data_IF_536784406329
#
_entry.id   IF_536784406329
#
_cell.length_a   1.000
_cell.length_b   1.000
_cell.length_c   1.000
_cell.angle_alpha   90.00
_cell.angle_beta   90.00
_cell.angle_gamma   90.00
#
_symmetry.space_group_name_H-M   'P 1'
#
loop_
_entity.id
_entity.type
_entity.pdbx_description
1 polymer ?
#
# COMPACT_ATOMS: atom_id res chain seq x y z
N UNK A 1 0.10 -13.26 24.16
CA UNK A 1 -0.70 -12.32 23.13
C UNK A 1 -0.61 -11.43 23.41
N UNK A 2 0.69 -10.50 22.88
CA UNK A 2 0.06 -9.18 22.96
C UNK A 2 -1.01 -8.59 22.77
N UNK A 3 -1.51 -7.50 23.61
CA UNK A 3 -2.33 -6.75 23.47
C UNK A 3 -2.37 -5.58 22.35
N UNK A 4 -2.39 -6.56 20.94
CA UNK A 4 -2.71 -5.58 19.75
C UNK A 4 -3.31 -4.67 19.53
N UNK A 5 -3.74 -3.40 20.12
CA UNK A 5 -4.64 -2.30 19.64
C UNK A 5 -4.67 -3.07 18.20
N UNK A 6 -5.66 -2.58 17.27
CA UNK A 6 -5.98 -2.40 16.18
C UNK A 6 -5.62 -1.25 15.61
N UNK A 7 -4.64 -1.12 14.94
CA UNK A 7 -4.03 -0.42 14.24
C UNK A 7 -4.43 -0.18 12.95
N UNK A 8 -3.85 0.80 12.00
CA UNK A 8 -4.44 0.84 10.90
C UNK A 8 -4.17 0.02 9.92
N UNK A 9 -2.87 0.05 10.15
CA UNK A 9 -2.22 -1.03 9.57
C UNK A 9 -2.48 -2.64 9.68
N UNK A 10 -3.40 -3.19 11.40
CA UNK A 10 -4.22 -4.16 11.34
C UNK A 10 -5.21 -4.40 10.89
N UNK A 11 -6.13 -3.30 10.88
CA UNK A 11 -7.60 -3.28 10.13
C UNK A 11 -7.46 -3.03 8.54
N UNK A 12 -6.02 -2.04 7.74
CA UNK A 12 -6.33 -3.21 6.73
C UNK A 12 -5.82 -4.53 6.24
N UNK A 13 -4.89 -5.14 7.19
CA UNK A 13 -4.45 -6.31 6.88
C UNK A 13 -5.79 -7.32 7.41
N UNK A 14 -7.04 -6.74 7.90
CA UNK A 14 -7.91 -7.71 8.39
C UNK A 14 -8.77 -7.79 7.53
N UNK A 15 -9.18 -6.44 6.84
CA UNK A 15 -10.38 -5.97 5.51
C UNK A 15 -9.69 -6.72 4.50
N UNK A 16 -8.62 -6.41 4.15
CA UNK A 16 -8.12 -7.44 2.45
C UNK A 16 -7.84 -8.60 2.83
N UNK A 17 -7.69 -9.65 4.38
CA UNK A 17 -7.44 -10.76 4.52
C UNK A 17 -9.60 -11.31 3.78
N UNK A 18 -10.39 -10.68 4.53
CA UNK A 18 -11.82 -11.02 3.74
C UNK A 18 -12.14 -10.46 2.16
N UNK A 19 -11.34 -9.44 1.35
CA UNK A 19 -12.03 -9.05 0.38
C UNK A 19 -11.58 -10.04 -0.48
N UNK A 20 -12.27 -10.16 -1.23
CA UNK A 20 -12.25 -11.23 -2.56
C UNK A 20 -12.10 -10.49 -3.97
N UNK A 21 -10.60 -9.76 -4.11
CA UNK A 21 -9.56 -9.65 -5.19
C UNK A 21 -10.99 -9.88 -6.62
N UNK A 22 -10.69 -10.91 -6.83
CA UNK A 22 -11.01 -12.26 -7.96
C UNK A 22 -12.63 -11.76 -8.27
N UNK A 23 -13.19 -11.49 -7.09
CA UNK A 23 -14.88 -11.40 -7.56
C UNK A 23 -15.16 -9.73 -7.42
N UNK A 24 -14.11 -9.06 -7.26
CA UNK A 24 -14.40 -7.46 -6.91
C UNK A 24 -14.69 -6.52 -8.46
N UNK A 25 -15.77 -5.70 -8.48
CA UNK A 25 -15.75 -5.06 -9.27
C UNK A 25 -14.48 -4.28 -9.88
N UNK A 26 -14.79 -3.21 -11.25
CA UNK A 26 -13.26 -3.07 -11.56
C UNK A 26 -13.43 -1.41 -11.52
N UNK A 27 -14.88 -1.34 -10.49
CA UNK A 27 -14.44 0.00 -10.30
C UNK A 27 -14.24 0.00 -8.53
N UNK A 28 -14.32 -0.97 -8.50
CA UNK A 28 -13.24 -1.11 -6.68
C UNK A 28 -11.89 -1.32 -6.99
N UNK A 29 -11.43 -2.42 -8.16
CA UNK A 29 -10.33 -2.67 -8.17
C UNK A 29 -9.47 -1.24 -8.60
N UNK A 30 -9.87 -0.49 -9.42
CA UNK A 30 -9.91 1.03 -9.91
C UNK A 30 -9.46 1.60 -8.18
N UNK A 31 -10.43 1.94 -8.09
CA UNK A 31 -10.14 2.84 -6.13
C UNK A 31 -8.91 1.90 -5.47
N UNK A 32 -8.84 0.92 -5.74
CA UNK A 32 -7.97 0.35 -4.48
C UNK A 32 -6.44 0.10 -5.21
N UNK A 33 -6.43 0.17 -6.61
CA UNK A 33 -4.96 0.20 -7.03
C UNK A 33 -4.17 1.76 -7.17
N UNK A 34 -5.24 3.05 -6.92
CA UNK A 34 -5.24 4.17 -6.81
C UNK A 34 -4.75 4.72 -5.31
N UNK A 35 -5.17 3.57 -4.30
CA UNK A 35 -4.42 3.67 -2.84
C UNK A 35 -2.77 3.72 -2.74
N UNK A 36 -2.45 4.16 -3.66
CA UNK A 36 -0.63 4.45 -3.19
C UNK A 36 -0.86 5.08 -2.32
N UNK A 37 0.19 5.92 -1.36
CA UNK A 37 0.33 5.95 0.17
C UNK A 37 1.38 7.12 0.07
N UNK A 38 1.08 7.82 -0.85
CA UNK A 38 2.45 8.92 -1.11
C UNK A 38 2.25 10.33 -0.34
N UNK A 39 1.44 10.62 -0.04
CA UNK A 39 0.48 11.80 0.95
C UNK A 39 0.93 11.11 2.37
N UNK A 40 0.45 10.10 2.77
CA UNK A 40 0.91 9.56 4.44
C UNK A 40 2.26 8.93 4.41
N UNK A 41 3.26 9.10 3.03
CA UNK A 41 4.68 8.61 3.31
C UNK A 41 5.23 10.34 2.97
N UNK A 42 4.96 11.12 2.63
CA UNK A 42 5.41 12.95 2.98
C UNK A 42 5.05 13.05 4.15
N UNK A 43 3.46 13.27 4.56
CA UNK A 43 3.56 12.96 6.44
C UNK A 43 4.47 12.48 7.42
N UNK A 44 4.94 11.27 6.64
CA UNK A 44 5.67 10.40 7.87
C UNK A 44 7.23 11.41 7.47
N UNK A 45 7.46 11.34 6.28
CA UNK A 45 9.03 12.36 6.32
C UNK A 45 8.87 13.38 6.90
N UNK A 46 7.89 14.38 6.79
CA UNK A 46 7.71 15.56 7.51
C UNK A 46 8.19 15.56 8.96
N UNK A 47 7.11 14.52 9.80
CA UNK A 47 7.56 13.96 11.16
C UNK A 47 8.44 13.59 11.06
N UNK A 48 9.44 13.08 10.59
CA UNK A 48 10.96 12.67 10.72
C UNK A 48 11.81 13.57 10.46
N UNK A 49 11.93 14.32 9.68
CA UNK A 49 12.49 15.38 9.54
C UNK A 49 12.87 16.49 10.71
N UNK A 50 11.25 16.86 11.18
CA UNK A 50 11.09 17.10 12.24
C UNK A 50 11.54 17.34 13.54
N UNK A 51 11.53 15.35 13.72
CA UNK A 51 12.22 14.94 15.03
C UNK A 51 13.70 14.59 14.54
N UNK A 52 14.20 14.90 13.72
CA UNK A 52 15.90 14.70 13.36
C UNK A 52 16.04 16.15 13.55
N UNK A 53 15.06 17.43 13.07
CA UNK A 53 15.86 18.71 13.76
C UNK A 53 15.98 18.82 15.29
N UNK A 54 14.92 18.63 15.83
CA UNK A 54 14.83 18.15 17.13
C UNK A 54 16.13 17.54 18.07
N UNK A 55 16.37 16.28 17.23
CA UNK A 55 17.54 15.97 17.85
C UNK A 55 18.88 16.28 17.36
N UNK A 56 19.26 16.99 16.49
CA UNK A 56 20.22 17.64 16.43
C UNK A 56 20.48 18.72 17.39
N UNK A 57 19.72 19.77 17.21
CA UNK A 57 19.75 20.17 18.35
C UNK A 57 19.35 20.02 19.78
N UNK A 58 18.55 19.24 20.11
CA UNK A 58 18.74 18.61 21.74
C UNK A 58 20.69 17.55 22.16
N UNK A 59 20.90 17.51 21.29
CA UNK A 59 22.42 16.67 21.22
C UNK A 59 23.35 18.03 21.26
N UNK A 60 23.42 19.54 20.96
CA UNK A 60 23.89 20.22 20.87
C UNK A 60 23.81 20.49 22.71
N UNK A 61 25.29 19.90 23.38
CA UNK A 61 24.84 20.15 25.23
C UNK A 61 25.29 21.54 25.21
N UNK A 62 24.05 22.14 25.86
CA UNK A 62 24.47 23.48 27.14
C UNK A 62 24.86 23.25 27.82
N UNK A 63 26.04 23.57 28.50
CA UNK A 63 26.76 23.32 29.75
C UNK A 63 27.01 21.52 30.16
N UNK A 64 26.66 20.51 29.13
CA UNK A 64 26.85 19.64 29.76
C UNK A 64 25.84 18.89 30.26
N UNK A 65 24.53 19.42 30.27
CA UNK A 65 23.35 19.09 30.75
C UNK A 65 22.48 18.57 29.23
N UNK A 66 22.01 17.35 29.14
CA UNK A 66 20.79 17.34 28.04
C UNK A 66 19.50 18.66 28.47
N UNK A 67 19.49 19.16 27.74
CA UNK A 67 17.86 19.80 28.06
C UNK A 67 17.06 20.23 26.63
N UNK A 68 15.35 18.78 27.08
CA UNK A 68 15.22 18.53 25.67
C UNK A 68 14.28 17.63 25.79
N UNK A 69 13.28 17.33 25.16
CA UNK A 69 12.24 16.44 24.79
C UNK A 69 12.88 15.02 24.43
N UNK A 70 13.79 15.05 24.03
CA UNK A 70 14.23 13.18 24.00
C UNK A 70 14.95 12.47 24.82
N UNK A 71 14.12 12.62 26.10
CA UNK A 71 14.71 12.17 27.52
C UNK A 71 14.49 10.29 27.39
N UNK A 72 14.91 9.54 28.16
CA UNK A 72 15.62 8.02 27.44
C UNK A 72 13.51 7.39 27.65
N UNK A 73 12.09 7.99 27.88
CA UNK A 73 10.78 6.93 27.64
C UNK A 73 10.49 8.02 26.54
N UNK A 74 10.40 9.01 25.56
CA UNK A 74 10.03 9.43 24.67
C UNK A 74 10.29 9.05 23.34
N UNK A 75 11.66 8.19 23.33
CA UNK A 75 12.17 7.82 22.28
C UNK A 75 11.74 6.60 21.41
N UNK A 76 11.59 5.27 22.28
CA UNK A 76 11.10 4.65 22.20
C UNK A 76 9.63 4.68 21.81
N UNK A 77 8.68 5.23 22.29
CA UNK A 77 7.41 5.62 21.64
C UNK A 77 7.04 5.98 20.43
N UNK A 78 8.16 7.35 19.91
CA UNK A 78 8.07 7.54 18.92
C UNK A 78 8.58 6.56 17.75
N UNK A 79 9.57 6.02 18.22
CA UNK A 79 10.09 4.94 17.23
C UNK A 79 8.93 3.81 16.72
N UNK A 80 8.21 3.66 17.83
CA UNK A 80 6.79 2.80 17.79
C UNK A 80 5.43 3.18 16.72
N UNK A 81 5.79 4.92 17.25
CA UNK A 81 4.61 5.36 16.27
C UNK A 81 5.38 5.37 14.58
N UNK A 82 6.60 5.91 14.37
CA UNK A 82 7.16 5.85 13.42
C UNK A 82 6.94 4.10 12.29
N UNK A 83 7.14 3.33 13.17
CA UNK A 83 7.09 1.93 12.88
C UNK A 83 5.64 1.42 12.47
N UNK A 84 4.48 1.92 13.01
CA UNK A 84 3.10 2.16 12.91
C UNK A 84 2.65 2.49 11.93
N UNK A 85 3.04 3.65 11.28
CA UNK A 85 3.07 4.52 10.12
C UNK A 85 3.55 4.29 8.96
N UNK A 86 5.18 3.36 9.15
CA UNK A 86 5.22 2.24 7.89
C UNK A 86 4.72 1.24 7.70
N UNK A 87 4.25 0.41 8.32
CA UNK A 87 3.52 -0.70 8.31
C UNK A 87 2.33 -0.26 7.82
N UNK A 88 1.34 0.64 7.91
CA UNK A 88 0.22 0.72 7.44
C UNK A 88 0.57 1.40 5.57
N UNK A 89 1.26 2.11 5.82
CA UNK A 89 1.86 2.54 4.35
C UNK A 89 2.29 1.41 3.52
N UNK A 90 2.91 0.58 3.91
CA UNK A 90 3.07 -0.76 3.71
C UNK A 90 2.01 -1.29 3.09
N UNK A 91 0.74 -1.64 4.15
CA UNK A 91 -0.15 -2.30 3.26
C UNK A 91 -0.94 -1.59 2.99
N UNK A 92 -1.33 0.14 2.60
CA UNK A 92 -1.99 0.45 1.47
C UNK A 92 -1.24 -0.23 -0.19
N UNK A 93 0.60 -0.01 0.08
CA UNK A 93 1.08 -0.09 -1.16
C UNK A 93 0.75 -1.58 -1.94
N UNK A 94 0.72 -2.53 -0.92
CA UNK A 94 0.35 -3.95 -0.83
C UNK A 94 -0.72 -4.09 -1.80
N UNK A 95 -2.32 -3.59 -0.76
CA UNK A 95 -3.39 -3.93 -1.42
C UNK A 95 -3.40 -3.26 -2.71
N UNK A 96 -2.64 -2.43 -3.25
CA UNK A 96 -3.06 -1.29 -4.57
C UNK A 96 -2.37 -1.92 -5.25
N UNK A 97 -1.06 -2.76 -5.28
CA UNK A 97 -0.66 -3.58 -6.08
C UNK A 97 -1.52 -5.03 -6.62
N UNK A 98 -1.66 -5.51 -5.55
CA UNK A 98 -2.46 -6.76 -6.00
C UNK A 98 -3.96 -6.40 -6.63
N UNK A 99 -4.22 -5.40 -6.47
CA UNK A 99 -5.72 -4.45 -7.12
C UNK A 99 -4.97 -4.22 -8.47
N UNK A 100 -4.36 -3.85 -9.11
CA UNK A 100 -3.22 -3.11 -10.07
C UNK A 100 -3.58 -4.66 -10.99
N UNK A 101 -2.54 -5.86 -9.99
CA UNK A 101 -2.36 -6.66 -11.14
C UNK A 101 -3.68 -7.45 -11.08
N UNK A 102 -4.49 -7.80 -10.47
CA UNK A 102 -5.77 -8.43 -10.66
C UNK A 102 -6.47 -7.60 -12.04
N UNK A 103 -6.91 -6.43 -12.06
CA UNK A 103 -6.91 -5.55 -13.56
C UNK A 103 -6.37 -5.77 -14.85
N UNK A 104 -4.71 -6.29 -14.74
CA UNK A 104 -4.01 -6.36 -15.79
C UNK A 104 -4.33 -7.66 -16.04
N UNK A 105 -4.15 -8.70 -15.30
CA UNK A 105 -4.85 -10.17 -15.77
C UNK A 105 -6.13 -10.06 -16.16
N UNK A 106 -6.82 -9.43 -15.70
CA UNK A 106 -8.32 -9.19 -16.35
C UNK A 106 -7.91 -9.08 -17.90
N UNK A 107 -7.58 -7.59 -18.14
CA UNK A 107 -7.28 -7.16 -19.42
C UNK A 107 -6.49 -7.78 -20.46
N UNK A 108 -5.69 -8.53 -19.83
CA UNK A 108 -4.62 -10.08 -20.62
C UNK A 108 -5.95 -11.37 -20.87
N UNK A 109 -6.56 -11.68 -20.15
CA UNK A 109 -8.03 -12.34 -20.34
C UNK A 109 -8.75 -11.84 -21.30
N UNK A 110 -9.11 -10.67 -21.51
CA UNK A 110 -9.95 -10.27 -22.37
C UNK A 110 -9.54 -10.26 -23.24
N UNK A 111 -8.21 -9.82 -23.73
CA UNK A 111 -7.59 -9.66 -24.96
C UNK A 111 -7.58 -11.00 -26.08
N UNK A 112 -7.13 -12.40 -24.69
CA UNK A 112 -6.97 -13.30 -25.53
C UNK A 112 -8.06 -13.97 -25.87
N UNK A 113 -9.42 -14.08 -24.91
CA UNK A 113 -10.59 -14.15 -25.39
C UNK A 113 -11.31 -13.57 -26.83
N UNK A 114 -10.50 -12.09 -27.07
CA UNK A 114 -10.91 -11.65 -28.32
C UNK A 114 -10.14 -12.15 -29.46
N UNK A 115 -8.82 -12.35 -28.86
CA UNK A 115 -8.11 -13.15 -30.52
C UNK A 115 -8.77 -14.30 -30.65
N UNK A 116 -9.28 -15.29 -29.78
CA UNK A 116 -9.56 -16.53 -29.78
C UNK A 116 -11.00 -16.27 -30.95
N UNK A 117 -12.08 -15.75 -30.54
CA UNK A 117 -13.22 -15.16 -31.28
C UNK A 117 -13.09 -14.89 -32.54
N UNK A 118 -11.72 -14.03 -33.04
CA UNK A 118 -11.57 -13.47 -34.51
C UNK A 118 -10.86 -14.80 -35.22
N UNK A 119 -10.46 -15.23 -34.79
CA UNK A 119 -9.71 -16.82 -35.04
C UNK A 119 -10.90 -17.96 -36.05
N UNK A 120 -11.93 -17.67 -35.10
CA UNK A 120 -12.75 -18.98 -35.15
C UNK A 120 -13.67 -18.43 -36.05
N UNK A 121 -14.08 -17.26 -36.40
CA UNK A 121 -14.76 -16.68 -37.76
C UNK A 121 -14.10 -16.94 -39.02
N UNK A 122 -12.45 -16.50 -38.88
CA UNK A 122 -12.11 -17.04 -40.42
C UNK A 122 -12.06 -18.64 -40.62
N UNK A 123 -11.96 -19.57 -39.71
CA UNK A 123 -12.11 -20.98 -40.13
C UNK A 123 -13.10 -21.46 -40.76
N UNK A 124 -14.29 -20.98 -40.58
CA UNK A 124 -15.65 -21.40 -40.78
C UNK A 124 -16.21 -20.71 -42.39
N UNK A 125 -15.28 -20.06 -42.98
CA UNK A 125 -15.60 -19.44 -44.52
C UNK A 125 -15.19 -20.14 -45.23
N UNK A 126 -14.89 -21.38 -45.26
CA UNK A 126 -14.04 -22.13 -46.44
C UNK A 126 -14.43 -23.32 -46.79
N UNK A 127 -15.31 -23.99 -46.59
CA UNK A 127 -16.57 -24.82 -46.98
C UNK A 127 -17.38 -24.67 -47.55
N UNK A 128 -17.46 -24.69 -48.95
CA UNK A 128 -18.82 -24.45 -50.09
C UNK A 128 -18.47 -23.94 -50.78
N UNK A 129 -18.22 -24.00 -51.77
CA UNK A 129 -17.66 -24.14 -53.00
C UNK A 129 -16.49 -25.51 -54.32
N UNK A 130 -16.98 -26.61 -54.30
CA UNK A 130 -17.12 -27.60 -55.35
C UNK A 130 -18.37 -28.56 -55.53
#
# INVERSE_FOLDING_TARGET
>A
MLDRQPDAAGLLSFFYGRFNMKAATTEELEFLSSATAPDEAGALRDTLDGIANFVAEDLRKERGKRVGCFQESTVPSLLWSIARQVDAIGQMAFIASEADYELRDRAVRAASASSRRSSTKQSSSDQGSA
#
